data_IF_021560244215
#
_entry.id   IF_021560244215
#
_cell.length_a   1.000
_cell.length_b   1.000
_cell.length_c   1.000
_cell.angle_alpha   90.00
_cell.angle_beta   90.00
_cell.angle_gamma   90.00
#
_symmetry.space_group_name_H-M   'P 1'
#
loop_
_entity.id
_entity.type
_entity.pdbx_description
1 polymer ?
#
# COMPACT_ATOMS: atom_id res chain seq x y z
N UNK A 1 -16.11 18.32 15.23
CA UNK A 1 -15.60 18.46 13.84
C UNK A 1 -15.08 17.18 13.42
N UNK A 2 -15.56 16.69 12.17
CA UNK A 2 -15.36 15.04 11.59
C UNK A 2 -13.55 15.46 11.08
N UNK A 3 -12.94 14.57 11.50
CA UNK A 3 -11.50 14.70 11.16
C UNK A 3 -11.51 14.41 9.21
N UNK A 4 -11.04 15.44 8.63
CA UNK A 4 -10.37 16.08 7.41
C UNK A 4 -10.17 14.25 6.67
N UNK A 5 -9.33 13.58 7.66
CA UNK A 5 -8.83 12.58 6.77
C UNK A 5 -8.88 11.54 7.81
N UNK A 6 -9.51 10.36 7.27
CA UNK A 6 -9.45 9.53 7.84
C UNK A 6 -8.65 8.16 7.51
N UNK A 7 -9.27 6.57 7.33
CA UNK A 7 -9.51 5.30 7.04
C UNK A 7 -9.86 5.41 5.23
N UNK A 8 -10.66 5.88 5.22
CA UNK A 8 -11.37 6.01 3.49
C UNK A 8 -11.07 7.58 2.91
N UNK A 9 -10.53 8.67 3.49
CA UNK A 9 -9.53 9.39 3.00
C UNK A 9 -8.57 9.57 3.28
N UNK A 10 -7.29 9.32 3.12
CA UNK A 10 -5.90 9.30 3.89
C UNK A 10 -5.26 10.57 2.95
N UNK A 11 -4.62 11.18 4.16
CA UNK A 11 -3.40 12.20 3.61
C UNK A 11 -2.38 11.89 2.89
N UNK A 12 -2.61 12.22 1.64
CA UNK A 12 -1.27 12.32 1.05
C UNK A 12 -0.06 12.66 1.55
N UNK A 13 0.52 12.21 2.39
CA UNK A 13 1.46 13.06 3.28
C UNK A 13 3.06 12.98 1.81
N UNK A 14 3.73 13.93 2.15
CA UNK A 14 5.39 14.02 1.56
C UNK A 14 6.52 13.30 2.61
N UNK A 15 6.76 12.32 2.12
CA UNK A 15 8.04 11.60 2.64
C UNK A 15 9.17 12.48 2.84
N UNK A 16 9.71 12.86 3.98
CA UNK A 16 10.65 13.90 4.18
C UNK A 16 12.07 13.25 4.55
N UNK A 17 11.90 12.19 5.42
CA UNK A 17 13.15 11.84 5.38
C UNK A 17 13.22 10.11 5.55
N UNK A 18 14.24 9.64 4.87
CA UNK A 18 14.09 7.98 5.06
C UNK A 18 15.98 7.49 5.25
N UNK A 19 15.82 6.87 6.23
CA UNK A 19 17.21 6.80 6.90
C UNK A 19 17.61 5.29 7.18
N UNK A 20 18.73 4.56 6.92
CA UNK A 20 18.43 2.71 7.63
C UNK A 20 19.23 3.50 9.23
N UNK A 21 18.69 2.59 10.21
CA UNK A 21 18.86 2.48 11.58
C UNK A 21 19.96 1.39 11.92
N UNK A 22 19.63 0.33 11.14
CA UNK A 22 20.49 -1.00 11.00
C UNK A 22 21.77 -0.80 11.04
N UNK A 23 22.36 -1.43 11.38
CA UNK A 23 23.82 -1.85 10.72
C UNK A 23 24.22 -2.37 8.99
N UNK A 24 24.83 -1.74 8.31
CA UNK A 24 25.15 -3.07 7.07
C UNK A 24 25.72 -4.48 6.91
N UNK A 25 26.03 -4.77 8.33
CA UNK A 25 25.86 -6.11 8.43
C UNK A 25 24.80 -6.34 9.14
N UNK A 26 23.96 -5.90 10.14
CA UNK A 26 22.72 -6.65 10.17
C UNK A 26 21.74 -6.83 8.76
N UNK A 27 21.16 -8.16 9.15
CA UNK A 27 20.76 -8.81 8.34
C UNK A 27 19.26 -8.61 8.60
N UNK A 28 18.87 -7.68 9.49
CA UNK A 28 17.52 -6.88 9.54
C UNK A 28 17.57 -6.00 8.94
N UNK A 29 16.73 -5.18 8.04
CA UNK A 29 16.58 -3.84 7.57
C UNK A 29 15.50 -3.05 8.08
N UNK A 30 15.89 -2.28 9.27
CA UNK A 30 15.50 -1.42 10.12
C UNK A 30 15.38 -0.13 9.62
N UNK A 31 13.99 0.55 9.13
CA UNK A 31 14.33 2.12 8.55
C UNK A 31 13.43 2.84 9.70
N UNK A 32 14.29 4.32 9.31
CA UNK A 32 12.97 5.30 9.63
C UNK A 32 13.18 6.41 9.09
N UNK A 33 11.35 7.07 8.89
CA UNK A 33 10.88 7.47 7.84
C UNK A 33 10.12 8.47 8.75
N UNK A 34 10.39 9.77 8.12
CA UNK A 34 9.66 11.12 8.31
C UNK A 34 8.44 11.27 7.33
N UNK A 35 7.11 12.26 7.61
CA UNK A 35 6.09 12.30 6.66
C UNK A 35 5.97 13.88 7.03
N UNK A 36 5.77 14.74 6.26
CA UNK A 36 5.36 15.92 6.39
C UNK A 36 3.43 16.07 6.73
N UNK A 37 2.99 16.82 8.25
CA UNK A 37 1.80 16.80 7.77
C UNK A 37 1.59 18.04 7.69
N UNK A 38 2.30 18.65 7.44
CA UNK A 38 2.04 20.17 6.79
C UNK A 38 0.77 20.84 5.62
N UNK A 39 0.18 21.35 6.21
CA UNK A 39 -1.41 21.47 5.62
C UNK A 39 -2.42 20.43 5.96
N UNK A 40 -2.22 19.52 6.69
CA UNK A 40 -3.38 18.47 6.73
C UNK A 40 -4.19 18.76 7.78
N UNK A 41 -3.63 19.82 9.11
CA UNK A 41 -4.35 19.67 10.41
C UNK A 41 -4.31 18.45 10.63
N UNK A 42 -3.88 17.05 10.59
CA UNK A 42 -3.89 16.29 11.78
C UNK A 42 -3.22 16.47 12.52
N UNK A 43 -3.51 15.65 13.77
CA UNK A 43 -2.88 15.96 15.04
C UNK A 43 -2.58 14.15 15.62
N UNK A 44 -1.63 14.39 16.19
CA UNK A 44 -1.43 12.55 16.89
C UNK A 44 -0.49 13.33 18.26
N UNK A 45 -0.99 11.74 19.23
CA UNK A 45 0.35 12.12 20.23
C UNK A 45 0.79 11.24 20.04
N UNK A 46 1.86 10.62 21.36
CA UNK A 46 3.07 9.78 21.66
C UNK A 46 1.93 8.53 22.19
N UNK A 47 1.98 7.53 21.11
CA UNK A 47 1.71 5.71 21.11
C UNK A 47 0.60 5.46 20.27
N UNK A 48 0.15 6.88 19.84
CA UNK A 48 -0.67 6.59 18.35
C UNK A 48 0.19 5.81 17.37
N UNK A 49 -0.71 5.72 16.46
CA UNK A 49 -0.09 4.48 15.17
C UNK A 49 -0.63 5.27 13.75
N UNK A 50 0.41 5.18 12.67
CA UNK A 50 0.22 5.71 11.43
C UNK A 50 -0.48 4.87 10.19
N UNK A 51 -1.26 4.85 10.09
CA UNK A 51 -2.10 3.94 8.98
C UNK A 51 -1.34 4.38 8.03
N UNK A 52 -0.89 3.20 6.66
CA UNK A 52 0.15 3.64 5.42
C UNK A 52 -0.75 2.42 4.71
N UNK A 53 -1.06 3.28 3.51
CA UNK A 53 -1.72 2.43 1.82
C UNK A 53 -0.94 2.25 1.59
N UNK A 54 -0.49 0.83 0.77
CA UNK A 54 1.01 0.78 0.19
C UNK A 54 0.37 0.03 -1.18
N UNK A 55 1.40 0.53 -2.12
CA UNK A 55 1.26 -0.25 -3.37
C UNK A 55 1.76 -1.27 -3.69
N UNK A 56 1.65 -2.37 -4.40
CA UNK A 56 2.30 -3.72 -4.74
C UNK A 56 3.26 -3.47 -5.89
N UNK A 57 4.66 -3.55 -5.78
CA UNK A 57 5.54 -3.92 -6.53
C UNK A 57 5.42 -4.21 -8.01
N UNK A 58 5.45 -3.06 -9.02
CA UNK A 58 4.98 -3.32 -10.20
C UNK A 58 5.82 -4.77 -11.31
N UNK A 59 7.04 -4.99 -11.06
CA UNK A 59 7.81 -5.76 -11.03
C UNK A 59 6.68 -7.48 -10.55
N UNK A 60 6.54 -7.72 -9.69
CA UNK A 60 5.81 -8.43 -8.76
C UNK A 60 4.27 -8.52 -9.64
N UNK A 61 3.23 -7.61 -9.46
CA UNK A 61 2.71 -7.62 -10.25
C UNK A 61 2.49 -8.08 -12.37
N UNK A 62 3.61 -6.98 -12.61
CA UNK A 62 3.80 -7.42 -14.08
C UNK A 62 4.03 -8.83 -14.24
N UNK A 63 5.10 -9.80 -13.49
CA UNK A 63 5.22 -11.48 -13.28
C UNK A 63 4.30 -11.80 -13.10
N UNK A 64 2.89 -11.69 -12.11
CA UNK A 64 1.69 -12.46 -11.83
C UNK A 64 1.12 -12.31 -13.04
N UNK A 65 0.75 -10.63 -13.93
CA UNK A 65 -0.09 -11.12 -15.03
C UNK A 65 0.19 -11.95 -16.00
N UNK A 66 1.62 -11.69 -16.07
CA UNK A 66 2.20 -13.15 -17.26
C UNK A 66 2.32 -14.24 -16.87
N UNK A 67 2.58 -14.81 -15.36
CA UNK A 67 2.10 -16.15 -15.37
C UNK A 67 1.00 -16.63 -15.50
N UNK A 68 -0.10 -15.94 -15.07
CA UNK A 68 -1.34 -15.98 -15.36
C UNK A 68 -1.94 -15.75 -16.64
N UNK A 69 -1.23 -15.45 -17.59
CA UNK A 69 -1.60 -15.07 -19.03
C UNK A 69 -2.75 -13.56 -19.40
N UNK A 70 -2.36 -12.73 -18.46
CA UNK A 70 -3.36 -11.85 -18.36
C UNK A 70 -2.46 -10.39 -19.02
N UNK A 71 -3.15 -9.75 -19.70
CA UNK A 71 -3.03 -8.31 -20.44
C UNK A 71 -2.76 -7.31 -19.03
N UNK A 72 -3.94 -7.15 -18.68
CA UNK A 72 -3.92 -6.28 -17.23
C UNK A 72 -5.15 -5.16 -17.61
N UNK A 73 -5.25 -5.53 -18.69
CA UNK A 73 -6.79 -4.64 -19.24
C UNK A 73 -7.71 -5.13 -18.84
N UNK A 74 -7.77 -6.16 -18.57
CA UNK A 74 -9.51 -6.86 -18.19
C UNK A 74 -10.15 -6.49 -17.39
N UNK A 75 -11.75 -6.08 -17.64
CA UNK A 75 -12.10 -4.90 -16.53
C UNK A 75 -12.49 -6.03 -15.51
N UNK A 76 -12.36 -5.64 -14.21
CA UNK A 76 -12.85 -6.41 -13.63
C UNK A 76 -13.61 -5.63 -12.16
N UNK A 77 -14.76 -6.35 -11.31
CA UNK A 77 -14.86 -6.05 -10.30
C UNK A 77 -14.77 -6.64 -8.81
N UNK A 78 -14.14 -5.28 -7.93
CA UNK A 78 -13.95 -5.94 -6.85
C UNK A 78 -15.75 -5.60 -5.77
N UNK A 79 -15.68 -6.58 -5.02
CA UNK A 79 -16.87 -6.56 -3.87
C UNK A 79 -17.06 -5.20 -3.20
N UNK A 80 -16.33 -4.68 -2.94
CA UNK A 80 -16.35 -3.27 -2.38
C UNK A 80 -15.64 -2.29 -2.80
N UNK A 81 -15.41 -2.06 -4.18
CA UNK A 81 -15.52 -1.12 -4.96
C UNK A 81 -16.80 -1.00 -5.80
N UNK A 82 -17.27 0.50 -5.81
CA UNK A 82 -18.53 0.54 -6.55
C UNK A 82 -18.41 0.59 -8.71
N UNK A 83 -17.69 0.50 -8.92
CA UNK A 83 -17.17 0.58 -10.03
C UNK A 83 -16.16 -0.20 -10.83
N UNK A 84 -16.13 -1.00 -11.71
CA UNK A 84 -15.21 -1.77 -12.55
C UNK A 84 -13.88 -1.18 -12.58
N UNK A 85 -12.61 -1.79 -12.28
CA UNK A 85 -10.96 -1.51 -12.75
C UNK A 85 -10.63 -2.75 -13.40
N UNK A 86 -9.21 -2.09 -14.16
CA UNK A 86 -8.40 -2.78 -14.79
C UNK A 86 -7.83 -3.69 -14.15
N UNK A 87 -7.00 -4.97 -14.11
CA UNK A 87 -7.14 -6.02 -13.37
C UNK A 87 -5.57 -5.76 -12.96
N UNK A 88 -5.15 -5.02 -13.45
CA UNK A 88 -3.51 -4.25 -13.22
C UNK A 88 -3.90 -3.48 -11.99
N UNK A 89 -4.93 -2.60 -12.18
CA UNK A 89 -5.32 -1.13 -10.96
C UNK A 89 -5.43 -2.17 -9.91
N UNK A 90 -6.37 -3.39 -10.09
CA UNK A 90 -6.88 -4.28 -8.94
C UNK A 90 -5.56 -4.67 -8.08
N UNK A 91 -4.43 -5.32 -8.80
CA UNK A 91 -3.29 -6.08 -8.27
C UNK A 91 -2.45 -4.87 -7.77
N UNK A 92 -2.52 -3.41 -8.50
CA UNK A 92 -1.45 -3.05 -8.04
C UNK A 92 -1.59 -2.02 -6.26
N UNK A 93 -3.26 -1.33 -6.43
CA UNK A 93 -3.42 -1.03 -5.10
C UNK A 93 -4.75 -1.06 -4.24
N UNK A 94 -5.32 -2.44 -4.64
CA UNK A 94 -7.00 -2.91 -3.82
C UNK A 94 -6.35 -4.20 -3.36
N UNK A 95 -5.86 -5.03 -3.67
CA UNK A 95 -5.92 -6.21 -3.72
C UNK A 95 -4.00 -6.19 -2.59
N UNK A 96 -3.65 -7.63 -1.76
CA UNK A 96 -2.44 -7.58 -1.20
C UNK A 96 -2.02 -9.09 -2.16
N UNK A 97 -1.13 -8.87 -2.56
CA UNK A 97 -0.11 -9.72 -2.82
C UNK A 97 0.96 -10.52 -1.74
N UNK A 98 0.85 -10.95 -0.55
CA UNK A 98 1.91 -11.48 0.80
C UNK A 98 1.97 -12.52 0.65
N UNK A 99 1.84 -13.23 -0.96
CA UNK A 99 1.65 -14.97 -1.11
C UNK A 99 0.47 -15.75 -1.03
N UNK A 100 0.43 -16.85 -1.36
CA UNK A 100 -0.62 -17.71 -0.90
C UNK A 100 -0.85 -17.59 0.60
N UNK A 101 -2.49 -17.42 0.34
CA UNK A 101 -2.80 -18.18 2.25
C UNK A 101 -3.41 -19.77 2.12
N UNK A 102 -3.49 -20.03 3.44
CA UNK A 102 -3.85 -21.32 3.65
C UNK A 102 -5.04 -21.33 2.46
N UNK A 103 -5.90 -20.86 2.99
CA UNK A 103 -7.79 -20.49 2.23
C UNK A 103 -7.39 -20.98 0.15
N UNK A 104 -6.06 -19.95 -0.02
CA UNK A 104 -6.00 -20.41 -1.59
C UNK A 104 -5.20 -21.56 -1.78
N UNK A 105 -4.60 -22.58 -1.58
CA UNK A 105 -4.06 -23.30 -2.36
C UNK A 105 -5.27 -24.86 -1.72
N UNK A 106 -5.72 -24.87 -1.43
CA UNK A 106 -6.63 -25.77 -0.88
C UNK A 106 -7.24 -25.75 -2.39
#
# INVERSE_FOLDING_TARGET
MSAVYDKNNPFHAKLVDRRRLSSTSSLKDTQHFSVSLDGSGLTYKCGDSLGVFPTNNAQAVSALLKAAGFTGNESVTIPKDTSAITLKEALTNRLSLNGPTYKFVQ
#
